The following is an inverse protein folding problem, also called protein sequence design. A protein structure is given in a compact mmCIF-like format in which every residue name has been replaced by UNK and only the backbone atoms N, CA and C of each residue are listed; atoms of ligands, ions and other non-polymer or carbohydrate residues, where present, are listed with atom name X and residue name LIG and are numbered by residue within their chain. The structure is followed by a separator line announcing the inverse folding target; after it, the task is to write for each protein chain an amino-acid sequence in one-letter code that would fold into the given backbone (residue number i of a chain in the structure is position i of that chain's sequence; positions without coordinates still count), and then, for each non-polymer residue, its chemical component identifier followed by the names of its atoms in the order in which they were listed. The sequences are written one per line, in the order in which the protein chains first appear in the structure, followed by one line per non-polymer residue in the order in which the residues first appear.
data_IF_187700460540
#
_entry.id   IF_187700460540
#
_cell.length_a   1.000
_cell.length_b   1.000
_cell.length_c   1.000
_cell.angle_alpha   90.00
_cell.angle_beta   90.00
_cell.angle_gamma   90.00
#
_symmetry.space_group_name_H-M   'P 1'
#
loop_
_entity.id
_entity.type
_entity.pdbx_description
1 polymer ?
#
# COMPACT_ATOMS: atom_id res chain seq x y z
N UNK A 1 -6.35 -10.93 -1.28
CA UNK A 1 -7.93 -10.66 -0.37
C UNK A 1 -8.70 -10.93 -1.24
N UNK A 2 -10.05 -11.17 -0.85
CA UNK A 2 -10.88 -11.63 -1.90
C UNK A 2 -11.50 -10.69 -1.98
N UNK A 3 -12.10 -9.45 -1.54
CA UNK A 3 -12.18 -7.97 -1.50
C UNK A 3 -11.75 -7.21 -1.82
N UNK A 4 -10.39 -7.59 -2.40
CA UNK A 4 -10.17 -6.39 -3.03
C UNK A 4 -9.40 -6.67 -4.05
N UNK A 5 -9.11 -5.55 -5.73
CA UNK A 5 -8.31 -5.75 -6.89
C UNK A 5 -7.68 -6.55 -6.85
N UNK A 6 -6.99 -7.70 -7.29
CA UNK A 6 -5.93 -8.40 -7.36
C UNK A 6 -4.72 -7.62 -7.90
N UNK A 7 -3.60 -7.74 -7.63
CA UNK A 7 -2.17 -6.92 -8.15
C UNK A 7 -1.15 -7.70 -8.44
N UNK A 8 -1.34 -9.20 -8.36
CA UNK A 8 -0.50 -10.13 -9.10
C UNK A 8 0.00 -9.58 -10.13
N UNK A 9 -0.57 -9.62 -11.18
CA UNK A 9 -0.58 -9.12 -12.52
C UNK A 9 0.48 -8.16 -12.71
N UNK A 10 0.12 -7.23 -11.66
CA UNK A 10 0.20 -5.65 -11.92
C UNK A 10 1.75 -5.68 -11.00
N UNK A 11 1.87 -6.61 -10.42
CA UNK A 11 3.21 -6.73 -9.44
C UNK A 11 4.61 -7.17 -10.16
N UNK A 12 3.92 -8.31 -11.35
CA UNK A 12 4.79 -8.79 -12.68
C UNK A 12 5.08 -7.77 -13.33
N UNK A 13 3.83 -6.87 -13.94
CA UNK A 13 4.29 -5.70 -14.69
C UNK A 13 5.49 -4.59 -14.62
N UNK A 14 5.67 -4.56 -13.19
CA UNK A 14 6.27 -3.76 -12.26
C UNK A 14 7.88 -4.13 -12.51
N UNK A 15 7.93 -5.51 -12.04
CA UNK A 15 9.22 -6.06 -12.56
C UNK A 15 9.54 -6.24 -14.38
N UNK A 16 8.54 -6.52 -14.92
CA UNK A 16 8.20 -6.33 -16.51
C UNK A 16 9.23 -5.35 -17.07
N UNK A 17 8.86 -3.84 -16.18
CA UNK A 17 9.41 -2.59 -16.77
C UNK A 17 10.75 -2.62 -16.22
N UNK A 18 11.35 -3.12 -15.51
CA UNK A 18 12.28 -2.98 -14.60
C UNK A 18 12.31 -1.81 -13.71
N UNK A 19 10.99 -1.81 -13.14
CA UNK A 19 10.93 -0.36 -11.76
C UNK A 19 11.30 -1.69 -10.99
N UNK A 20 11.48 -0.59 -9.41
CA UNK A 20 11.55 -1.31 -8.27
C UNK A 20 10.13 -1.53 -7.44
N UNK A 21 9.70 -3.17 -6.58
CA UNK A 21 8.78 -3.10 -6.27
C UNK A 21 8.89 -3.31 -4.70
N UNK A 22 7.44 -2.86 -3.89
CA UNK A 22 8.17 -2.45 -2.14
C UNK A 22 6.67 -3.33 -2.13
N UNK A 23 6.80 -3.92 -0.52
CA UNK A 23 5.05 -4.77 -0.33
C UNK A 23 4.60 -3.92 1.48
N UNK A 24 3.75 -3.78 2.13
CA UNK A 24 3.83 -3.78 2.94
C UNK A 24 4.18 -4.75 3.84
N UNK A 25 5.03 -4.74 4.80
CA UNK A 25 5.13 -5.98 6.02
C UNK A 25 4.84 -4.93 7.54
N UNK A 26 3.63 -5.50 8.30
CA UNK A 26 3.43 -5.38 9.24
C UNK A 26 3.83 -6.08 10.45
N UNK A 27 4.30 -4.77 11.60
CA UNK A 27 5.07 -5.25 12.58
C UNK A 27 4.41 -4.88 13.46
N UNK A 28 3.44 -5.31 14.80
CA UNK A 28 2.30 -5.00 15.69
C UNK A 28 1.32 -3.95 15.30
N UNK A 29 1.97 -2.19 15.64
CA UNK A 29 1.52 -1.26 15.31
C UNK A 29 1.82 -0.50 14.09
N UNK A 30 2.90 -1.31 13.79
CA UNK A 30 3.72 -0.29 12.63
C UNK A 30 3.73 -0.91 10.83
N UNK A 31 3.60 -0.57 10.38
CA UNK A 31 3.78 -1.08 9.14
C UNK A 31 4.88 -0.15 7.86
N UNK A 32 6.02 -0.88 7.74
CA UNK A 32 6.92 -0.68 6.46
C UNK A 32 6.60 -1.20 5.39
N UNK A 33 7.48 -0.49 3.92
CA UNK A 33 7.45 -0.97 2.92
C UNK A 33 8.33 -1.98 2.26
N UNK A 34 9.25 -3.17 2.39
CA UNK A 34 10.35 -3.29 1.95
C UNK A 34 10.20 -4.13 0.77
N UNK A 35 11.19 -3.82 0.12
CA UNK A 35 11.93 -4.09 -1.01
C UNK A 35 11.40 -5.26 -1.31
N UNK A 36 10.62 -6.05 -2.49
CA UNK A 36 11.05 -7.42 -3.42
C UNK A 36 12.74 -7.01 -3.94
N UNK A 37 13.24 -8.52 -4.48
CA UNK A 37 13.99 -9.03 -4.82
C UNK A 37 13.54 -8.63 -6.76
N UNK A 38 12.72 -10.02 -6.81
CA UNK A 38 11.83 -10.13 -7.79
C UNK A 38 10.58 -10.62 -8.07
N UNK A 39 9.80 -11.12 -8.72
CA UNK A 39 8.82 -11.44 -8.93
C UNK A 39 8.58 -12.75 -8.18
N UNK A 40 9.70 -13.96 -8.53
CA UNK A 40 9.70 -14.81 -7.89
C UNK A 40 9.73 -14.87 -6.33
N UNK A 41 10.77 -14.28 -5.48
CA UNK A 41 10.47 -13.63 -4.68
C UNK A 41 8.97 -12.78 -3.90
N UNK A 42 8.52 -12.83 -5.03
CA UNK A 42 7.01 -12.21 -4.81
C UNK A 42 6.45 -13.40 -4.59
N UNK A 43 5.94 -14.06 -5.42
CA UNK A 43 5.29 -15.55 -5.44
C UNK A 43 5.53 -16.32 -4.07
N UNK A 44 6.98 -16.33 -3.46
CA UNK A 44 7.39 -17.15 -2.41
C UNK A 44 7.16 -16.39 -0.90
N UNK A 45 6.59 -15.48 -0.54
CA UNK A 45 6.05 -14.97 0.31
C UNK A 45 5.33 -15.51 1.15
N UNK A 46 5.07 -15.50 2.62
CA UNK A 46 4.72 -16.50 3.42
C UNK A 46 3.43 -15.27 3.70
N UNK A 47 1.87 -16.46 3.50
CA UNK A 47 0.74 -16.08 4.09
C UNK A 47 0.38 -16.48 5.39
N UNK A 48 1.09 -15.85 6.36
CA UNK A 48 1.47 -16.44 7.82
C UNK A 48 0.57 -15.57 8.70
N UNK A 49 0.91 -14.49 8.11
CA UNK A 49 -0.30 -13.26 9.04
C UNK A 49 -1.76 -13.42 9.52
N UNK A 50 -2.39 -12.93 9.78
CA UNK A 50 -3.63 -12.87 9.96
C UNK A 50 -4.29 -12.92 9.27
N UNK A 51 -4.10 -11.99 8.31
CA UNK A 51 -4.99 -11.40 6.86
C UNK A 51 -4.65 -12.11 5.62
N UNK A 52 -4.05 -13.16 5.73
CA UNK A 52 -3.96 -13.64 4.87
C UNK A 52 -2.81 -13.21 3.32
N UNK A 53 -2.22 -12.12 3.86
CA UNK A 53 -1.07 -11.17 3.14
C UNK A 53 0.31 -11.85 2.52
N UNK A 54 0.52 -11.81 1.35
CA UNK A 54 2.17 -11.76 1.74
C UNK A 54 2.85 -10.72 1.58
N UNK A 55 3.51 -11.08 2.67
CA UNK A 55 4.53 -9.98 3.51
C UNK A 55 6.00 -10.84 3.81
N UNK A 56 7.19 -10.54 3.74
CA UNK A 56 8.40 -10.96 4.52
C UNK A 56 8.12 -11.45 5.64
N UNK A 57 9.01 -12.53 6.19
CA UNK A 57 8.92 -12.59 7.68
C UNK A 57 8.91 -11.83 8.88
N UNK A 58 9.12 -11.59 9.73
CA UNK A 58 9.64 -10.13 10.56
C UNK A 58 10.79 -9.96 10.88
N UNK A 59 11.68 -11.21 10.97
CA UNK A 59 12.95 -11.75 11.01
C UNK A 59 14.14 -11.33 9.57
N UNK A 60 13.54 -11.59 8.43
CA UNK A 60 13.51 -11.32 7.53
C UNK A 60 14.86 -9.75 6.82
N UNK A 61 15.61 -9.55 6.74
CA UNK A 61 16.32 -8.56 6.19
C UNK A 61 16.31 -7.76 5.22
N UNK A 62 15.44 -6.55 4.71
CA UNK A 62 14.74 -6.00 3.62
C UNK A 62 15.32 -5.04 3.41
N UNK A 63 15.72 -4.53 2.20
CA UNK A 63 15.90 -2.84 2.44
C UNK A 63 14.63 -2.26 2.81
N UNK A 64 14.33 -1.22 3.42
CA UNK A 64 13.13 -0.17 3.16
C UNK A 64 13.06 1.20 2.33
N UNK A 65 12.00 1.10 1.82
CA UNK A 65 11.53 2.73 1.33
C UNK A 65 12.26 3.86 1.69
N UNK A 66 12.40 3.79 3.29
CA UNK A 66 12.74 5.11 4.12
C UNK A 66 14.25 5.04 3.57
N UNK A 67 14.43 3.78 3.34
CA UNK A 67 16.33 3.95 3.88
C UNK A 67 16.93 3.41 2.34
N UNK A 68 15.85 3.69 1.38
CA UNK A 68 16.18 4.06 -0.01
C UNK A 68 15.91 4.93 -0.81
N UNK A 69 15.41 6.15 -0.51
CA UNK A 69 15.50 7.13 -1.03
C UNK A 69 13.51 7.31 -1.34
N UNK A 70 13.03 6.51 -1.01
CA UNK A 70 11.03 6.88 -0.63
C UNK A 70 10.64 6.31 -2.02
N UNK A 71 9.89 6.29 -2.11
CA UNK A 71 8.50 5.73 -3.39
C UNK A 71 8.27 6.55 -4.16
N UNK A 72 8.24 6.48 -5.47
CA UNK A 72 7.71 7.33 -6.46
C UNK A 72 5.82 7.41 -6.31
N UNK A 73 5.12 6.28 -6.11
CA UNK A 73 3.80 5.67 -6.34
C UNK A 73 3.58 5.10 -4.86
N UNK A 74 2.35 5.17 -4.56
CA UNK A 74 1.70 4.13 -3.66
C UNK A 74 0.25 3.77 -3.74
N UNK A 75 0.14 2.32 -4.24
CA UNK A 75 -0.96 1.92 -4.45
C UNK A 75 -1.91 1.58 -2.85
N UNK A 76 -2.89 2.10 -2.71
CA UNK A 76 -3.81 1.87 -1.27
C UNK A 76 -4.75 1.07 -1.57
N UNK A 77 -5.17 -0.06 -0.67
CA UNK A 77 -5.67 -0.36 -0.74
C UNK A 77 -6.96 0.06 0.34
N UNK A 78 -8.79 -0.55 0.14
CA UNK A 78 -9.59 0.16 1.31
C UNK A 78 -10.56 -1.17 0.98
N UNK A 79 -11.70 -0.79 1.86
CA UNK A 79 -13.23 -0.92 1.88
C UNK A 79 -13.57 -0.68 1.43
N UNK A 80 -13.94 1.00 1.05
CA UNK A 80 -14.74 2.16 0.03
C UNK A 80 -13.68 3.24 0.04
N UNK A 81 -14.28 4.02 -1.10
CA UNK A 81 -13.40 5.06 -1.72
C UNK A 81 -14.83 6.50 -1.98
N UNK A 82 -13.92 7.52 -2.25
CA UNK A 82 -14.95 8.68 -2.85
C UNK A 82 -13.99 8.95 -4.26
N UNK A 83 -14.64 9.31 -5.08
CA UNK A 83 -14.01 9.83 -6.76
C UNK A 83 -13.23 11.16 -5.68
N UNK A 84 -13.35 11.81 -4.65
CA UNK A 84 -12.47 13.01 -4.20
C UNK A 84 -11.14 12.33 -3.12
N UNK A 85 -10.52 11.08 -3.46
CA UNK A 85 -9.53 10.73 -2.31
C UNK A 85 -10.20 10.29 -0.92
N UNK A 86 -11.51 10.20 -0.49
CA UNK A 86 -11.95 9.90 1.06
C UNK A 86 -11.25 8.54 0.55
N UNK A 87 -10.78 7.58 2.02
CA UNK A 87 -10.49 6.44 1.81
C UNK A 87 -11.14 5.44 3.21
N UNK A 88 -11.85 4.47 2.80
CA UNK A 88 -12.06 3.67 4.43
C UNK A 88 -11.63 2.48 4.44
N UNK A 89 -10.25 2.60 5.55
CA UNK A 89 -9.60 1.22 5.70
C UNK A 89 -9.99 0.21 6.39
N UNK A 90 -9.24 -0.51 6.56
CA UNK A 90 -9.81 -1.79 7.64
C UNK A 90 -9.72 -1.51 9.34
N UNK A 91 -9.63 -0.21 9.52
CA UNK A 91 -9.81 0.43 11.02
C UNK A 91 -8.33 0.06 11.92
N UNK A 92 -7.10 -0.33 11.17
CA UNK A 92 -6.06 0.08 11.86
C UNK A 92 -4.89 1.09 11.43
N UNK A 93 -5.17 1.78 10.80
CA UNK A 93 -5.09 3.52 9.98
C UNK A 93 -3.78 2.97 10.03
N UNK A 94 -2.59 1.98 9.22
CA UNK A 94 -1.64 1.41 8.67
C UNK A 94 -0.91 2.38 7.62
N UNK A 95 -2.18 2.77 6.62
CA UNK A 95 -1.64 3.57 5.82
C UNK A 95 -1.38 5.28 5.48
N UNK A 96 -2.60 5.30 6.95
CA UNK A 96 -2.59 6.40 7.26
C UNK A 96 -1.64 6.83 8.14
N UNK A 97 -1.01 6.09 9.19
CA UNK A 97 0.62 6.42 9.72
C UNK A 97 1.65 6.34 9.20
N UNK A 98 1.38 5.36 8.13
CA UNK A 98 2.89 5.35 6.97
C UNK A 98 2.93 6.48 5.86
N UNK A 99 1.81 7.09 5.68
CA UNK A 99 1.79 8.33 4.57
C UNK A 99 1.99 9.69 5.68
N UNK A 100 1.49 9.97 6.83
CA UNK A 100 2.13 10.52 7.56
C UNK A 100 3.48 11.02 7.71
N UNK A 101 4.17 9.25 8.11
CA UNK A 101 5.01 9.16 7.93
C UNK A 101 6.27 9.92 7.26
N UNK A 102 5.77 9.34 6.06
CA UNK A 102 6.53 9.52 4.96
C UNK A 102 6.24 11.24 4.60
N UNK A 103 5.61 12.06 4.64
CA UNK A 103 5.62 13.19 4.19
C UNK A 103 5.89 13.85 5.28
N UNK A 104 6.51 13.54 6.72
CA UNK A 104 7.61 14.10 7.70
C UNK A 104 8.89 13.70 7.22
N UNK A 105 9.18 12.81 6.73
CA UNK A 105 10.41 12.00 6.61
C UNK A 105 10.78 13.29 4.81
N UNK A 106 10.49 12.97 4.35
CA UNK A 106 10.20 13.36 2.51
C UNK A 106 9.86 14.46 2.38
N UNK A 107 9.92 15.72 2.78
CA UNK A 107 9.25 17.35 2.94
C UNK A 107 8.86 17.82 1.94
N UNK A 108 9.87 17.14 0.40
CA UNK A 108 9.90 17.43 -1.16
C UNK A 108 9.91 16.49 -1.40
N UNK A 109 9.60 15.44 -1.54
CA UNK A 109 9.41 14.12 -2.15
C UNK A 109 8.10 13.40 -1.80
N UNK A 110 6.93 13.56 -1.88
CA UNK A 110 5.50 13.21 -2.11
C UNK A 110 5.43 12.06 -3.11
N UNK A 111 5.21 10.63 -2.48
CA UNK A 111 4.64 9.75 -3.40
C UNK A 111 3.30 10.26 -3.99
N UNK A 112 3.40 9.99 -5.20
CA UNK A 112 1.78 10.05 -5.30
C UNK A 112 0.80 8.86 -4.95
N UNK A 113 -0.75 9.01 -4.49
CA UNK A 113 -0.81 7.97 -3.40
C UNK A 113 -2.19 7.94 -4.54
N UNK A 114 -2.63 6.17 -5.00
CA UNK A 114 -3.37 6.25 -5.74
C UNK A 114 -4.26 4.93 -5.12
N UNK A 115 -5.44 5.03 -4.99
CA UNK A 115 -6.48 4.30 -4.73
C UNK A 115 -6.76 2.86 -5.63
N UNK A 116 -6.67 1.72 -5.26
CA UNK A 116 -7.59 0.87 -6.51
C UNK A 116 -8.82 0.44 -5.51
N UNK A 117 -10.10 0.49 -6.54
CA UNK A 117 -11.19 -0.01 -5.97
C UNK A 117 -11.69 -0.41 -6.95
N UNK A 118 -12.68 -1.89 -6.87
CA UNK A 118 -14.11 -2.54 -7.18
C UNK A 118 -14.85 -1.06 -7.48
N UNK A 119 -15.86 -0.96 -8.64
CA UNK A 119 -16.89 0.11 -8.77
C UNK A 119 -18.08 0.19 -7.60
N UNK A 120 -18.38 -1.15 -6.89
CA UNK A 120 -18.63 -1.33 -5.36
C UNK A 120 -18.26 -0.71 -4.38
N UNK A 121 -17.21 -0.49 -4.70
CA UNK A 121 -16.43 0.57 -3.20
C UNK A 121 -16.35 1.71 -3.66
N UNK A 122 -16.92 2.53 -4.59
CA UNK A 122 -17.07 4.11 -4.73
C UNK A 122 -18.35 4.12 -4.27
N UNK A 123 -18.15 4.92 -3.57
CA UNK A 123 -19.27 5.97 -2.48
C UNK A 123 -19.51 7.61 -2.89
N UNK A 124 -20.35 7.73 -2.98
CA UNK A 124 -20.38 9.40 -2.42
C UNK A 124 -20.18 10.11 -1.35
N UNK A 125 -20.36 9.11 -0.03
CA UNK A 125 -19.21 9.82 1.04
C UNK A 125 -18.66 8.32 1.38
N UNK A 126 -17.52 8.84 2.80
CA UNK A 126 -16.70 8.19 3.42
C UNK A 126 -16.97 9.07 4.31
N UNK A 127 -17.20 8.50 5.82
CA UNK A 127 -16.79 9.53 7.24
C UNK A 127 -15.16 9.60 6.90
N UNK A 128 -14.42 10.47 7.35
CA UNK A 128 -13.41 10.65 7.55
C UNK A 128 -13.29 11.29 8.65
N UNK A 129 -12.12 11.36 9.73
CA UNK A 129 -11.13 12.05 10.37
C UNK A 129 -9.91 12.84 10.27
N UNK A 130 -9.76 13.58 11.27
CA UNK A 130 -8.36 14.35 11.30
C UNK A 130 -7.20 13.94 10.85
N UNK A 131 -6.99 12.63 10.65
CA UNK A 131 -5.80 11.60 10.43
C UNK A 131 -5.57 10.77 9.55
N UNK A 132 -7.14 10.83 8.62
CA UNK A 132 -6.94 10.54 7.38
C UNK A 132 -6.86 10.89 6.30
N UNK A 133 -5.45 9.64 5.48
CA UNK A 133 -5.14 10.70 4.51
C UNK A 133 -5.86 11.11 3.29
N UNK A 134 -6.01 12.11 2.67
CA UNK A 134 -6.56 12.32 1.27
C UNK A 134 -5.74 11.82 0.17
N UNK A 135 -6.12 10.73 -0.50
CA UNK A 135 -5.39 9.76 -1.54
C UNK A 135 -5.94 11.13 -2.75
N UNK A 136 -4.21 11.41 -4.27
CA UNK A 136 -4.39 12.06 -4.70
C UNK A 136 -5.48 11.63 -6.47
N UNK A 137 -5.22 10.32 -6.04
CA UNK A 137 -6.79 9.74 -7.18
C UNK A 137 -7.46 8.25 -6.55
N UNK A 138 -8.45 7.81 -6.96
CA UNK A 138 -8.94 6.53 -6.71
C UNK A 138 -9.21 5.97 -8.29
N UNK A 139 -8.61 5.10 -8.83
CA UNK A 139 -9.18 4.04 -10.28
C UNK A 139 -9.90 2.84 -9.70
N UNK A 140 -10.42 2.62 -10.06
CA UNK A 140 -11.53 1.27 -10.32
C UNK A 140 -12.08 0.84 -11.55
N UNK A 141 -12.05 -0.49 -11.34
CA UNK A 141 -12.14 -1.37 -12.74
C UNK A 141 -13.63 -2.09 -12.63
#
# INVERSE_FOLDING_TARGET
MDKEVQTDDLVKKIFDDGKACFVPRFAKNDMSMVKLKDYQDFLNLPRNNKYGIRQPDSNEKRDEAFDTGGLDLILTPGVAFTKYGCRLGHGKGYYDGYLTKYTHKFLHQRPYVLGLAFKEQILDFVPTGDNDFLLDEVTSN
#
